data_IF_447272461842
#
_entry.id   IF_447272461842
#
_cell.length_a   1.000
_cell.length_b   1.000
_cell.length_c   1.000
_cell.angle_alpha   90.00
_cell.angle_beta   90.00
_cell.angle_gamma   90.00
#
_symmetry.space_group_name_H-M   'P 1'
#
loop_
_entity.id
_entity.type
_entity.pdbx_description
1 polymer ?
#
# COMPACT_ATOMS: atom_id res chain seq x y z
N UNK A 1 -0.80 5.22 45.75
CA UNK A 1 0.06 4.60 44.72
C UNK A 1 -0.39 5.19 43.60
N UNK A 2 0.02 6.12 43.11
CA UNK A 2 -0.44 6.70 41.94
C UNK A 2 0.00 6.16 40.90
N UNK A 3 -0.27 5.32 39.46
CA UNK A 3 0.38 4.87 38.36
C UNK A 3 -0.01 6.03 37.54
N UNK A 4 1.23 6.75 37.46
CA UNK A 4 1.28 7.67 36.01
C UNK A 4 1.67 6.55 34.64
N UNK A 5 0.61 6.39 34.34
CA UNK A 5 0.55 5.88 33.03
C UNK A 5 1.54 6.48 31.72
N UNK A 6 2.43 5.70 31.65
CA UNK A 6 3.32 6.72 30.41
C UNK A 6 3.20 6.79 29.53
N UNK A 7 2.68 7.66 28.55
CA UNK A 7 2.56 7.46 27.15
C UNK A 7 3.35 6.91 26.29
N UNK A 8 2.16 5.60 25.66
CA UNK A 8 2.27 4.94 24.91
C UNK A 8 2.88 5.60 23.90
N UNK A 9 4.10 5.64 22.93
CA UNK A 9 4.79 6.10 21.72
C UNK A 9 3.42 6.43 20.57
N UNK A 10 2.77 5.34 20.65
CA UNK A 10 1.94 5.54 19.54
C UNK A 10 0.69 6.83 19.65
N UNK A 11 0.68 7.22 21.10
CA UNK A 11 -0.88 8.07 21.35
C UNK A 11 -0.19 9.99 21.76
N UNK A 12 1.61 9.50 21.51
CA UNK A 12 1.65 11.20 20.92
C UNK A 12 2.26 11.19 19.75
N UNK A 13 2.09 10.25 18.50
CA UNK A 13 2.25 10.02 16.97
C UNK A 13 0.69 10.80 16.96
N UNK A 14 -0.26 10.38 17.33
CA UNK A 14 -1.76 10.23 17.03
C UNK A 14 -1.73 11.37 17.70
N UNK A 15 -1.43 12.01 18.40
CA UNK A 15 -1.95 13.59 18.58
C UNK A 15 -1.42 14.81 18.28
N UNK A 16 -0.44 14.25 17.28
CA UNK A 16 -0.15 15.13 15.87
C UNK A 16 -0.40 14.98 14.42
N UNK A 17 -1.13 13.94 14.23
CA UNK A 17 -2.07 13.65 13.47
C UNK A 17 -3.28 15.05 12.69
N UNK A 18 -2.13 15.61 11.37
CA UNK A 18 -3.40 16.75 11.47
C UNK A 18 -5.10 16.07 10.95
N UNK A 19 -5.84 17.05 11.45
CA UNK A 19 -7.51 16.76 11.53
C UNK A 19 -7.90 16.32 9.77
N UNK A 20 -7.36 17.41 8.93
CA UNK A 20 -7.50 17.00 7.66
C UNK A 20 -6.91 15.51 7.07
N UNK A 21 -6.12 15.39 7.20
CA UNK A 21 -5.45 13.68 7.23
C UNK A 21 -6.51 12.85 7.57
N UNK A 22 -7.06 12.87 8.30
CA UNK A 22 -8.18 11.77 9.36
C UNK A 22 -9.19 12.25 8.58
N UNK A 23 -9.73 13.09 7.86
CA UNK A 23 -10.80 13.17 6.89
C UNK A 23 -10.70 12.78 6.02
N UNK A 24 -9.87 12.97 5.27
CA UNK A 24 -9.51 12.49 3.34
C UNK A 24 -8.92 10.84 4.04
N UNK A 25 -8.73 9.87 4.89
CA UNK A 25 -8.36 8.91 5.13
C UNK A 25 -10.10 7.85 5.59
N UNK A 26 -11.20 8.67 6.38
CA UNK A 26 -12.23 8.09 5.99
C UNK A 26 -12.71 9.05 5.26
N UNK A 27 -12.54 9.60 4.33
CA UNK A 27 -13.45 9.54 3.41
C UNK A 27 -12.55 8.84 1.68
N UNK A 28 -11.61 8.27 2.12
CA UNK A 28 -10.91 7.51 0.92
C UNK A 28 -11.69 6.30 1.38
N UNK A 29 -11.69 5.47 2.72
CA UNK A 29 -12.26 4.34 3.09
C UNK A 29 -13.87 4.32 2.55
N UNK A 30 -14.97 5.08 3.22
CA UNK A 30 -16.09 5.41 2.95
C UNK A 30 -16.07 4.73 1.15
N UNK A 31 -15.20 5.36 0.22
CA UNK A 31 -15.31 5.27 -1.79
C UNK A 31 -14.65 4.14 -1.48
N UNK A 32 -13.99 3.34 -0.98
CA UNK A 32 -13.44 2.13 -1.68
C UNK A 32 -14.24 1.17 -0.66
N UNK A 33 -14.93 1.15 0.45
CA UNK A 33 -15.41 0.02 0.93
C UNK A 33 -16.74 0.13 0.06
N UNK A 34 -17.66 1.49 -0.37
CA UNK A 34 -18.47 1.38 -1.36
C UNK A 34 -18.29 0.62 -2.30
N UNK A 35 -17.26 0.68 -3.12
CA UNK A 35 -17.01 0.10 -4.56
C UNK A 35 -16.80 -1.93 -4.26
N UNK A 36 -16.26 -1.67 -3.06
CA UNK A 36 -15.75 -3.15 -2.92
C UNK A 36 -17.36 -3.92 -2.57
N UNK A 37 -17.88 -3.16 -1.66
CA UNK A 37 -19.18 -4.21 -1.28
C UNK A 37 -20.73 -3.94 -2.27
N UNK A 38 -20.70 -2.71 -3.01
CA UNK A 38 -21.78 -2.59 -4.01
C UNK A 38 -21.68 -2.79 -5.37
N UNK A 39 -20.32 -3.40 -5.98
CA UNK A 39 -19.82 -3.39 -6.97
C UNK A 39 -19.47 -4.84 -7.21
N UNK A 40 -17.61 -4.57 -6.46
CA UNK A 40 -16.89 -5.97 -6.99
C UNK A 40 -17.93 -7.33 -6.27
N UNK A 41 -17.41 -6.62 -4.95
CA UNK A 41 -18.80 -8.23 -4.08
C UNK A 41 -20.19 -8.69 -5.14
N UNK A 42 -20.69 -7.87 -5.57
CA UNK A 42 -22.09 -8.58 -6.77
C UNK A 42 -21.70 -8.85 -8.09
N UNK A 43 -20.83 -8.19 -8.39
CA UNK A 43 -20.79 -9.18 -9.88
C UNK A 43 -19.50 -10.15 -9.96
N UNK A 44 -18.93 -10.53 -8.53
CA UNK A 44 -18.38 -11.79 -8.42
C UNK A 44 -16.79 -11.29 -8.69
N UNK A 45 -16.48 -9.96 -9.14
CA UNK A 45 -14.95 -9.62 -9.99
C UNK A 45 -14.15 -9.89 -8.36
N UNK A 46 -13.21 -10.47 -8.62
CA UNK A 46 -12.28 -11.27 -7.55
C UNK A 46 -11.28 -10.24 -8.05
N UNK A 47 -10.53 -9.95 -7.11
CA UNK A 47 -9.32 -8.15 -6.63
C UNK A 47 -8.12 -9.07 -6.79
N UNK A 48 -7.04 -8.47 -6.84
CA UNK A 48 -5.54 -9.21 -7.58
C UNK A 48 -5.27 -9.60 -6.00
N UNK A 49 -3.74 -9.43 -5.63
CA UNK A 49 -3.29 -9.57 -4.39
C UNK A 49 -3.23 -10.25 -3.64
N UNK A 50 -3.23 -9.60 -2.32
CA UNK A 50 -3.52 -10.89 -0.86
C UNK A 50 -4.78 -11.30 -1.17
N UNK A 51 -5.63 -11.19 -1.70
CA UNK A 51 -7.13 -11.95 -2.09
C UNK A 51 -6.68 -12.75 -3.30
N UNK A 52 -6.11 -12.75 -4.18
CA UNK A 52 -5.99 -13.34 -4.79
C UNK A 52 -4.64 -14.83 -4.22
N UNK A 53 -4.31 -14.66 -3.57
CA UNK A 53 -2.95 -15.82 -2.72
C UNK A 53 -4.02 -15.93 -2.09
N UNK A 54 -4.77 -15.55 -1.10
CA UNK A 54 -5.72 -16.48 -0.32
C UNK A 54 -6.72 -17.38 -0.94
N UNK A 55 -7.39 -17.15 -1.98
CA UNK A 55 -7.67 -17.84 -3.18
C UNK A 55 -6.77 -19.10 -3.40
N UNK A 56 -5.58 -18.92 -4.29
CA UNK A 56 -4.72 -19.85 -4.06
C UNK A 56 -4.27 -20.79 -3.01
N UNK A 57 -3.97 -20.10 -1.67
CA UNK A 57 -4.26 -20.71 -0.90
C UNK A 57 -4.77 -21.90 -0.69
N UNK A 58 -5.99 -21.68 -0.56
CA UNK A 58 -7.51 -22.14 -0.19
C UNK A 58 -7.67 -22.95 -1.49
N UNK A 59 -7.25 -23.17 -2.57
CA UNK A 59 -7.47 -24.43 -3.31
C UNK A 59 -6.20 -25.49 -3.35
N UNK A 60 -5.34 -24.91 -2.95
CA UNK A 60 -3.79 -25.51 -2.85
C UNK A 60 -4.10 -26.66 -1.55
N UNK A 61 -4.00 -26.41 -0.53
CA UNK A 61 -3.65 -26.34 1.18
C UNK A 61 -5.29 -26.38 1.86
N UNK A 62 -6.48 -26.22 1.30
CA UNK A 62 -7.78 -26.60 1.75
C UNK A 62 -7.65 -25.88 3.18
N UNK A 63 -6.86 -25.01 3.21
CA UNK A 63 -7.36 -24.29 4.59
C UNK A 63 -8.05 -22.84 4.49
N UNK A 64 -8.86 -22.80 5.52
CA UNK A 64 -9.65 -21.61 4.94
C UNK A 64 -9.06 -19.76 5.22
N UNK A 65 -9.73 -18.85 4.40
CA UNK A 65 -9.38 -18.13 3.87
C UNK A 65 -9.68 -17.12 5.35
N UNK A 66 -10.42 -17.23 6.30
CA UNK A 66 -10.34 -16.84 7.47
C UNK A 66 -8.76 -16.89 8.57
N UNK A 67 -8.26 -17.79 8.17
CA UNK A 67 -6.76 -17.91 8.78
C UNK A 67 -5.61 -17.66 7.80
N UNK A 68 -5.74 -18.15 6.58
CA UNK A 68 -4.67 -17.16 6.10
C UNK A 68 -5.05 -16.08 5.49
N UNK A 69 -5.68 -15.00 5.60
CA UNK A 69 -5.91 -13.17 5.10
C UNK A 69 -5.28 -12.87 6.27
N UNK A 70 -5.13 -13.19 7.90
CA UNK A 70 -4.75 -12.10 8.80
C UNK A 70 -3.37 -12.70 8.98
N UNK A 71 -2.65 -14.21 8.11
CA UNK A 71 -1.68 -14.45 8.26
C UNK A 71 -0.58 -13.84 7.43
N UNK A 72 -1.25 -13.65 6.16
CA UNK A 72 -0.63 -13.14 4.61
C UNK A 72 -0.65 -11.68 5.19
N UNK A 73 -1.96 -10.68 5.99
CA UNK A 73 -1.68 -8.80 6.17
C UNK A 73 -0.79 -9.07 7.29
N UNK A 74 -0.19 -9.92 7.85
CA UNK A 74 0.16 -9.55 8.88
C UNK A 74 1.93 -9.93 8.59
N UNK A 75 2.33 -10.64 7.76
CA UNK A 75 3.36 -10.53 6.71
C UNK A 75 3.55 -9.43 5.98
N UNK A 76 2.73 -9.28 5.71
CA UNK A 76 2.76 -8.01 4.60
C UNK A 76 3.08 -6.63 5.42
N UNK A 77 2.37 -6.46 6.46
CA UNK A 77 2.82 -5.41 7.50
C UNK A 77 3.71 -5.69 8.06
N UNK A 78 4.51 -7.02 8.45
CA UNK A 78 5.50 -6.63 8.94
C UNK A 78 7.26 -6.20 8.59
N UNK A 79 6.78 -6.59 7.05
CA UNK A 79 7.74 -6.48 5.67
C UNK A 79 7.52 -4.52 5.62
N UNK A 80 6.26 -3.86 5.59
CA UNK A 80 6.23 -2.45 5.39
C UNK A 80 6.67 -2.12 6.43
N UNK A 81 6.68 -2.33 8.23
CA UNK A 81 7.11 -2.35 9.16
C UNK A 81 8.67 -2.08 9.04
N UNK A 82 9.47 -2.70 8.70
CA UNK A 82 10.61 -2.89 8.04
C UNK A 82 11.22 -1.44 6.71
N UNK A 83 10.20 -1.54 5.88
CA UNK A 83 10.81 -0.67 4.94
C UNK A 83 10.02 0.89 5.34
N UNK A 84 8.99 1.24 5.85
CA UNK A 84 8.34 2.18 5.37
C UNK A 84 8.25 2.63 7.02
N UNK A 85 8.28 2.02 8.17
CA UNK A 85 8.42 2.29 9.46
C UNK A 85 7.00 2.76 10.40
N UNK A 86 7.49 2.88 11.47
CA UNK A 86 5.84 2.43 12.70
C UNK A 86 5.29 3.47 12.40
N UNK A 87 5.42 4.65 11.57
CA UNK A 87 4.24 5.86 11.44
C UNK A 87 3.27 4.99 10.37
N UNK A 88 4.13 4.70 9.08
CA UNK A 88 3.06 4.38 8.00
C UNK A 88 2.15 3.25 8.78
N UNK A 89 2.46 2.33 9.29
CA UNK A 89 1.45 1.45 10.41
C UNK A 89 0.74 1.55 10.87
N UNK A 90 0.90 2.64 12.04
CA UNK A 90 0.15 3.54 12.77
C UNK A 90 -1.47 4.08 11.86
N UNK A 91 -0.77 4.53 10.34
CA UNK A 91 -1.53 5.40 9.74
C UNK A 91 -2.61 4.24 9.00
N UNK A 92 -1.55 3.28 8.75
CA UNK A 92 -2.32 1.93 8.16
C UNK A 92 -3.23 1.25 8.45
N UNK A 93 -3.29 0.68 10.33
CA UNK A 93 -4.32 0.36 10.91
C UNK A 93 -5.45 1.15 11.18
N UNK A 94 -5.41 2.74 10.78
CA UNK A 94 -6.78 3.40 11.45
C UNK A 94 -7.47 3.47 10.03
N UNK A 95 -6.26 3.43 8.69
CA UNK A 95 -7.41 3.38 7.96
C UNK A 95 -7.75 2.25 7.21
N UNK A 96 -7.36 1.35 7.59
CA UNK A 96 -7.75 -0.34 7.52
C UNK A 96 -9.21 -0.28 8.19
N UNK A 97 -8.79 0.10 9.27
CA UNK A 97 -10.23 -0.07 10.47
C UNK A 97 -11.32 0.55 9.64
N UNK A 98 -11.03 1.97 9.69
CA UNK A 98 -12.30 3.10 8.58
C UNK A 98 -12.70 2.14 7.74
N UNK A 99 -12.03 1.25 6.91
CA UNK A 99 -12.10 0.49 5.94
C UNK A 99 -13.10 -0.45 5.85
N UNK A 100 -12.62 -1.12 6.85
CA UNK A 100 -13.79 -2.59 7.47
C UNK A 100 -14.88 -1.73 8.19
N UNK A 101 -14.62 -0.53 9.14
CA UNK A 101 -16.14 0.20 9.54
C UNK A 101 -17.23 0.65 8.78
N UNK A 102 -16.56 1.11 7.47
CA UNK A 102 -17.37 1.62 6.47
C UNK A 102 -17.86 0.21 5.80
N UNK A 103 -17.64 -0.63 5.46
CA UNK A 103 -17.56 -1.59 5.04
C UNK A 103 -18.70 -2.64 5.36
N UNK A 104 -18.69 -3.06 7.24
CA UNK A 104 -19.87 -3.13 7.84
C UNK A 104 -21.36 -2.15 7.88
N UNK A 105 -20.96 -1.37 7.93
CA UNK A 105 -21.82 0.04 7.77
C UNK A 105 -23.11 -0.17 6.21
N UNK A 106 -22.06 -0.48 5.20
CA UNK A 106 -22.73 -1.02 3.89
C UNK A 106 -23.57 -2.12 3.65
N UNK A 107 -23.20 -3.19 4.39
CA UNK A 107 -23.26 -4.75 4.85
C UNK A 107 -25.44 -4.36 5.31
N UNK A 108 -24.89 -3.10 6.17
CA UNK A 108 -26.31 -3.17 6.97
C UNK A 108 -27.33 -2.61 5.93
N UNK A 109 -27.21 -1.69 4.85
CA UNK A 109 -27.82 -1.04 4.04
C UNK A 109 -28.37 -2.34 2.61
N UNK A 110 -28.94 -2.39 2.20
CA UNK A 110 -29.42 -2.80 1.02
C UNK A 110 -28.39 -1.98 0.10
N UNK A 111 -28.06 -2.96 -1.09
CA UNK A 111 -27.37 -1.96 -2.29
C UNK A 111 -27.98 -1.03 -2.87
N UNK A 112 -27.12 -0.15 -2.72
CA UNK A 112 -27.48 1.25 -3.42
C UNK A 112 -27.55 1.23 -5.13
N UNK A 113 -26.60 0.71 -5.32
CA UNK A 113 -27.01 0.02 -6.87
C UNK A 113 -27.62 -0.77 -7.83
N UNK A 114 -28.35 -0.89 -8.92
CA UNK A 114 -28.26 -2.13 -9.78
C UNK A 114 -27.51 -3.02 -9.75
N UNK A 115 -28.48 -4.54 -9.95
CA UNK A 115 -27.35 -5.42 -10.22
C UNK A 115 -26.37 -5.47 -11.48
N UNK A 116 -25.25 -5.16 -11.28
CA UNK A 116 -24.27 -5.02 -12.70
C UNK A 116 -23.93 -6.60 -13.17
N UNK A 117 -23.86 -7.45 -12.43
CA UNK A 117 -23.84 -8.60 -12.46
C UNK A 117 -24.28 -9.07 -14.13
N UNK A 118 -25.22 -8.62 -15.07
CA UNK A 118 -25.13 -8.60 -16.23
C UNK A 118 -24.60 -8.14 -16.79
N UNK A 119 -23.69 -7.37 -16.42
CA UNK A 119 -22.88 -6.35 -17.26
C UNK A 119 -21.38 -6.39 -16.71
N UNK A 120 -20.51 -7.25 -16.36
CA UNK A 120 -19.25 -7.96 -15.52
C UNK A 120 -18.32 -6.70 -15.68
N UNK A 121 -17.84 -6.43 -17.33
CA UNK A 121 -16.98 -5.37 -17.82
C UNK A 121 -17.84 -4.06 -17.25
N UNK A 122 -18.96 -3.64 -16.99
CA UNK A 122 -18.89 -2.12 -16.44
C UNK A 122 -18.67 -2.26 -15.03
N UNK A 123 -19.07 -3.32 -14.25
CA UNK A 123 -18.81 -3.69 -12.52
C UNK A 123 -16.94 -3.64 -12.57
N UNK A 124 -16.16 -4.02 -13.88
CA UNK A 124 -15.04 -4.35 -13.62
C UNK A 124 -14.27 -2.86 -13.53
N UNK A 125 -14.64 -1.81 -14.64
CA UNK A 125 -14.59 -0.72 -14.55
C UNK A 125 -14.77 0.25 -13.69
N UNK A 126 -16.37 0.59 -13.34
CA UNK A 126 -16.77 1.35 -12.28
C UNK A 126 -16.00 0.59 -10.81
N UNK A 127 -16.12 -0.41 -10.37
CA UNK A 127 -15.53 -0.48 -9.17
C UNK A 127 -13.88 -0.31 -9.15
N UNK A 128 -13.17 -0.90 -9.98
CA UNK A 128 -11.79 -0.23 -10.19
C UNK A 128 -11.71 1.12 -10.03
N UNK A 129 -12.46 2.00 -10.57
CA UNK A 129 -12.52 3.47 -10.37
C UNK A 129 -12.98 3.44 -8.68
N UNK A 130 -13.48 3.03 -8.33
CA UNK A 130 -13.94 3.50 -6.75
C UNK A 130 -12.49 2.72 -6.07
N UNK A 131 -12.39 1.85 -5.86
CA UNK A 131 -11.34 1.41 -5.53
C UNK A 131 -10.68 2.13 -5.53
N UNK A 132 -9.95 2.46 -6.50
CA UNK A 132 -8.54 3.09 -7.05
C UNK A 132 -8.44 4.61 -6.65
N UNK A 133 -9.79 5.13 -6.65
CA UNK A 133 -10.06 6.47 -5.74
C UNK A 133 -9.63 6.05 -4.49
N UNK A 134 -10.71 5.80 -3.91
CA UNK A 134 -10.56 5.21 -2.45
C UNK A 134 -9.36 5.11 -1.69
N UNK A 135 -8.80 4.36 -2.62
CA UNK A 135 -7.18 3.53 -1.85
C UNK A 135 -5.93 5.24 -2.51
N UNK A 136 -6.06 5.16 -3.44
CA UNK A 136 -4.92 6.61 -3.53
C UNK A 136 -5.30 7.73 -3.07
N UNK A 137 -6.77 8.06 -2.10
CA UNK A 137 -6.36 8.93 -0.98
C UNK A 137 -6.00 8.47 0.08
N UNK A 138 -6.20 7.23 0.61
CA UNK A 138 -5.70 6.73 1.67
C UNK A 138 -3.80 6.66 1.90
N UNK A 139 -3.58 5.79 0.61
CA UNK A 139 -2.36 5.52 0.44
C UNK A 139 -1.36 7.19 0.29
N UNK A 140 -2.24 8.40 -0.25
CA UNK A 140 -1.48 9.33 -0.26
C UNK A 140 -1.35 10.24 1.29
N UNK A 141 -2.12 9.89 2.36
CA UNK A 141 -2.01 10.45 3.04
C UNK A 141 -1.15 9.30 4.17
N UNK A 142 -0.03 8.38 3.57
CA UNK A 142 0.63 7.75 4.28
C UNK A 142 0.05 6.67 5.06
N UNK A 143 -1.29 5.79 4.45
CA UNK A 143 -1.40 5.07 4.85
C UNK A 143 -1.62 3.81 3.93
N UNK A 144 -2.37 2.47 4.34
CA UNK A 144 -3.09 1.37 3.54
C UNK A 144 -4.44 0.96 3.76
N UNK A 145 -5.01 0.47 2.93
CA UNK A 145 -6.35 0.00 3.24
C UNK A 145 -6.08 -1.81 3.43
N UNK A 146 -5.48 -2.24 3.06
CA UNK A 146 -4.99 -3.90 3.28
C UNK A 146 -3.42 -3.87 3.55
N UNK A 147 -3.22 -5.39 3.29
CA UNK A 147 -1.77 -5.72 3.69
C UNK A 147 -1.39 -5.92 1.91
N UNK A 148 -2.37 -6.02 1.08
CA UNK A 148 -1.92 -5.62 -0.17
C UNK A 148 -1.56 -4.14 -0.89
N UNK A 149 -1.77 -3.64 -0.27
CA UNK A 149 -1.50 -2.19 -0.41
C UNK A 149 -0.09 -1.96 0.24
N UNK A 150 -0.14 -2.08 1.63
CA UNK A 150 1.38 -2.50 2.20
C UNK A 150 2.17 -2.99 1.40
N UNK A 151 2.08 -4.28 1.22
CA UNK A 151 3.19 -4.99 0.05
C UNK A 151 3.34 -4.19 -1.35
N UNK A 152 2.45 -3.82 -1.85
CA UNK A 152 2.69 -3.31 -3.43
C UNK A 152 3.49 -1.84 -2.80
N UNK A 153 3.29 -0.94 -1.91
CA UNK A 153 3.75 0.51 -1.37
C UNK A 153 5.58 -0.26 -0.97
N UNK A 154 5.72 -1.33 -0.43
CA UNK A 154 6.74 -1.60 0.18
C UNK A 154 8.05 -2.05 -1.13
N UNK A 155 7.33 -3.03 -2.03
CA UNK A 155 8.12 -3.45 -2.85
C UNK A 155 8.29 -1.90 -3.86
N UNK A 156 7.55 -0.82 -4.49
CA UNK A 156 7.55 0.44 -5.12
C UNK A 156 8.80 1.12 -4.25
N UNK A 157 8.98 0.96 -2.93
CA UNK A 157 9.89 1.65 -2.32
C UNK A 157 11.05 0.85 -1.97
N UNK A 158 11.37 -0.53 -2.31
CA UNK A 158 12.31 -1.32 -2.28
C UNK A 158 13.22 -1.61 -4.36
N UNK A 159 12.44 -1.78 -4.95
CA UNK A 159 12.30 -1.00 -6.29
C UNK A 159 12.57 -0.31 -6.60
N UNK A 160 12.40 1.13 -6.52
CA UNK A 160 11.92 2.20 -6.86
C UNK A 160 11.05 2.57 -7.91
N UNK A 161 10.24 1.24 -7.97
CA UNK A 161 9.54 1.53 -9.72
C UNK A 161 8.13 2.49 -9.07
N UNK A 162 7.58 2.98 -10.01
CA UNK A 162 5.78 3.89 -10.02
C UNK A 162 5.38 2.80 -9.43
N UNK A 163 4.30 3.17 -8.45
CA UNK A 163 3.26 2.57 -7.31
C UNK A 163 2.54 1.42 -8.14
N UNK A 164 2.09 1.83 -9.26
CA UNK A 164 0.92 1.44 -10.23
C UNK A 164 1.56 -0.19 -10.88
N UNK A 165 3.01 0.16 -11.04
CA UNK A 165 3.89 -1.38 -11.35
C UNK A 165 4.15 -2.35 -10.86
N UNK A 166 4.15 -1.67 -9.44
CA UNK A 166 3.87 -2.46 -8.20
C UNK A 166 2.79 -3.49 -7.80
N UNK A 167 2.18 -2.80 -8.17
CA UNK A 167 0.11 -3.60 -7.85
C UNK A 167 0.30 -4.53 -9.36
N UNK A 168 0.34 -4.01 -10.27
CA UNK A 168 0.33 -5.04 -11.68
C UNK A 168 1.34 -6.11 -11.58
N UNK A 169 2.57 -5.91 -11.11
CA UNK A 169 3.26 -7.41 -10.83
C UNK A 169 2.80 -8.03 -9.95
N UNK A 170 2.49 -7.87 -8.69
CA UNK A 170 1.77 -8.15 -7.55
C UNK A 170 0.64 -9.09 -8.13
N UNK A 171 -0.38 -8.69 -9.04
CA UNK A 171 -1.58 -9.36 -9.07
C UNK A 171 -1.47 -9.71 -10.38
N UNK A 172 -0.64 -9.20 -11.10
CA UNK A 172 -0.09 -10.67 -12.48
C UNK A 172 0.25 -11.75 -11.86
N UNK A 173 1.29 -11.76 -11.13
CA UNK A 173 2.32 -13.00 -10.81
C UNK A 173 0.75 -14.01 -9.93
N UNK A 174 0.09 -13.22 -9.09
CA UNK A 174 -0.82 -13.62 -8.40
C UNK A 174 -2.02 -14.51 -9.32
N UNK A 175 -2.67 -14.04 -10.32
CA UNK A 175 -3.57 -14.26 -10.90
C UNK A 175 -3.53 -14.69 -12.01
N UNK A 176 -2.11 -15.13 -12.55
CA UNK A 176 -0.94 -16.31 -13.41
C UNK A 176 -0.86 -17.73 -12.53
N UNK A 177 -0.87 -17.20 -11.57
CA UNK A 177 -1.54 -18.40 -10.36
C UNK A 177 -2.57 -18.88 -10.37
N UNK A 178 -3.19 -18.42 -10.69
CA UNK A 178 -4.68 -18.45 -10.40
C UNK A 178 -5.29 -18.83 -11.46
N UNK A 179 -4.79 -18.57 -12.65
CA UNK A 179 -5.33 -19.44 -14.13
C UNK A 179 -5.69 -20.57 -14.01
N UNK A 180 -4.40 -21.54 -12.85
CA UNK A 180 -5.15 -23.11 -12.86
C UNK A 180 -6.46 -23.27 -12.37
N UNK A 181 -6.96 -22.46 -11.83
CA UNK A 181 -8.65 -23.13 -11.07
C UNK A 181 -9.73 -22.20 -11.75
N UNK A 182 -9.21 -20.93 -11.61
CA UNK A 182 -10.54 -20.02 -12.20
C UNK A 182 -10.51 -20.10 -13.73
N UNK A 183 -11.97 -19.47 -13.71
CA UNK A 183 -12.19 -19.37 -15.25
C UNK A 183 -11.37 -17.99 -16.01
N UNK A 184 -11.29 -18.19 -16.89
CA UNK A 184 -10.49 -17.33 -17.66
C UNK A 184 -11.54 -16.20 -18.02
N UNK A 185 -12.40 -16.10 -18.20
CA UNK A 185 -13.89 -14.97 -17.91
C UNK A 185 -13.57 -14.34 -17.20
N UNK A 186 -13.15 -14.52 -15.57
CA UNK A 186 -13.65 -13.59 -14.41
C UNK A 186 -12.05 -12.85 -14.29
N UNK A 187 -10.68 -13.66 -14.76
CA UNK A 187 -9.98 -13.31 -14.67
C UNK A 187 -9.22 -12.11 -15.51
N UNK A 188 -10.26 -12.50 -16.70
CA UNK A 188 -10.08 -11.15 -18.13
C UNK A 188 -10.19 -10.06 -16.76
N UNK A 189 -11.75 -9.70 -16.25
CA UNK A 189 -11.99 -8.81 -15.57
C UNK A 189 -11.44 -8.48 -14.50
N UNK A 190 -11.37 -8.85 -14.03
CA UNK A 190 -10.01 -8.77 -12.58
C UNK A 190 -8.64 -8.02 -13.39
N UNK A 191 -8.12 -8.42 -14.19
CA UNK A 191 -6.94 -7.90 -14.66
C UNK A 191 -7.59 -6.40 -15.05
N UNK A 192 -8.61 -6.25 -15.88
CA UNK A 192 -9.23 -4.70 -15.97
C UNK A 192 -9.39 -3.80 -15.11
N UNK A 193 -9.98 -4.38 -14.02
CA UNK A 193 -10.13 -3.72 -12.67
C UNK A 193 -8.53 -3.04 -12.34
N UNK A 194 -7.74 -4.27 -11.85
CA UNK A 194 -6.57 -3.82 -11.11
C UNK A 194 -5.59 -2.76 -12.22
N UNK A 195 -5.66 -2.66 -13.62
CA UNK A 195 -4.86 -2.06 -14.32
C UNK A 195 -5.67 -0.86 -14.69
N UNK A 196 -6.67 -0.65 -13.95
CA UNK A 196 -7.86 0.56 -13.83
C UNK A 196 -7.54 1.36 -12.74
N UNK A 197 -7.62 0.37 -11.35
CA UNK A 197 -7.45 0.96 -9.90
C UNK A 197 -5.28 1.32 -10.01
N UNK A 198 -4.80 0.49 -10.21
CA UNK A 198 -3.21 1.08 -10.20
C UNK A 198 -2.88 2.07 -10.81
N UNK A 199 -3.76 2.45 -12.08
CA UNK A 199 -3.13 3.89 -12.49
C UNK A 199 -4.09 4.29 -11.59
N UNK A 200 -4.74 4.66 -11.09
CA UNK A 200 -5.85 5.62 -10.92
C UNK A 200 -4.76 6.09 -9.83
N UNK A 201 -4.64 4.94 -8.65
CA UNK A 201 -3.73 5.23 -7.35
C UNK A 201 -2.34 5.45 -8.14
N UNK A 202 -2.02 5.43 -8.70
CA UNK A 202 -0.29 6.10 -8.72
C UNK A 202 -0.77 7.23 -9.26
N UNK A 203 -2.15 8.01 -10.01
CA UNK A 203 -2.37 9.26 -10.67
C UNK A 203 -2.73 10.28 -9.39
N UNK A 204 -3.05 9.50 -7.95
CA UNK A 204 -3.84 10.42 -7.28
C UNK A 204 -2.70 10.53 -6.29
N UNK A 205 -1.85 9.86 -6.17
CA UNK A 205 -0.40 9.33 -5.18
C UNK A 205 0.18 10.60 -6.13
N UNK A 206 0.71 10.83 -7.63
CA UNK A 206 1.35 11.63 -7.79
C UNK A 206 0.81 13.26 -8.41
N UNK A 207 -0.47 12.78 -7.70
CA UNK A 207 -1.34 14.43 -7.95
C UNK A 207 -0.83 15.00 -6.73
N UNK A 208 0.05 16.70 -7.24
CA UNK A 208 0.52 17.25 -6.11
C UNK A 208 0.15 18.40 -6.28
N UNK A 209 -0.07 19.23 -5.51
CA UNK A 209 -0.28 20.50 -5.43
C UNK A 209 1.08 21.30 -5.52
N UNK A 210 1.30 22.45 -6.54
CA UNK A 210 2.69 23.05 -5.75
C UNK A 210 3.10 23.26 -4.16
N UNK A 211 4.18 22.47 -4.10
CA UNK A 211 4.68 23.01 -2.91
C UNK A 211 5.03 22.24 -1.54
N UNK A 212 4.67 20.82 -1.91
CA UNK A 212 4.80 19.75 -0.83
C UNK A 212 6.22 18.89 -1.35
N UNK A 213 7.48 19.13 -0.34
CA UNK A 213 8.10 18.34 -0.95
C UNK A 213 8.03 16.71 -0.95
N UNK A 214 8.78 16.04 -1.80
CA UNK A 214 8.30 14.57 -2.17
C UNK A 214 8.39 14.25 -0.62
N UNK A 215 7.75 13.33 0.04
CA UNK A 215 7.46 12.54 1.02
C UNK A 215 8.11 11.21 0.76
N UNK A 216 8.74 11.14 -0.57
CA UNK A 216 9.49 10.50 -1.12
C UNK A 216 10.93 11.21 -2.08
N UNK A 217 12.03 12.02 -1.35
CA UNK A 217 12.98 12.14 -1.31
C UNK A 217 13.82 10.82 -0.83
N UNK A 218 14.80 10.30 -1.62
CA UNK A 218 15.32 9.32 -1.62
C UNK A 218 16.27 9.73 -0.38
N UNK A 219 15.94 9.04 0.69
CA UNK A 219 17.15 8.76 1.10
C UNK A 219 18.05 8.02 0.51
N UNK A 220 18.73 8.27 -0.30
CA UNK A 220 20.01 8.05 -0.78
C UNK A 220 20.78 7.67 0.83
N UNK A 221 21.02 6.83 1.56
CA UNK A 221 21.79 6.50 2.67
C UNK A 221 22.90 6.92 2.11
N UNK A 222 23.55 8.19 2.41
CA UNK A 222 24.79 8.16 2.56
C UNK A 222 25.34 7.65 3.10
N UNK A 223 26.44 6.12 2.89
CA UNK A 223 26.84 5.35 3.51
C UNK A 223 27.44 6.20 5.09
N UNK A 224 27.09 5.77 6.09
CA UNK A 224 27.88 6.53 7.00
C UNK A 224 29.29 7.00 7.05
N UNK A 225 29.15 8.28 7.39
CA UNK A 225 30.57 8.95 7.24
C UNK A 225 31.65 8.23 8.20
N UNK A 226 32.05 7.21 7.52
CA UNK A 226 32.79 6.07 8.20
C UNK A 226 34.41 7.48 8.28
N UNK A 227 33.75 8.44 9.34
CA UNK A 227 35.53 9.30 9.09
C UNK A 227 36.75 7.85 9.68
N UNK A 228 37.52 8.30 8.24
CA UNK A 228 38.66 7.19 7.82
C UNK A 228 39.48 7.93 8.82
N UNK A 229 39.35 8.19 10.05
CA UNK A 229 40.55 8.66 11.12
C UNK A 229 40.95 7.19 11.47
N UNK A 230 42.15 6.74 11.61
CA UNK A 230 42.83 5.39 12.03
C UNK A 230 43.01 3.90 11.14
N UNK A 231 43.48 4.63 9.83
CA UNK A 231 44.19 3.89 9.28
C UNK A 231 44.94 4.33 8.12
N UNK A 232 46.39 5.27 8.88
CA UNK A 232 47.38 5.95 8.38
C UNK A 232 48.43 6.12 8.71
N UNK A 233 48.61 4.84 9.71
CA UNK A 233 50.02 5.15 10.67
C UNK A 233 50.96 3.78 10.42
N UNK A 234 50.34 2.88 9.02
CA UNK A 234 51.05 1.69 8.91
C UNK A 234 51.35 1.78 7.22
N UNK A 235 51.77 2.74 6.54
CA UNK A 235 52.65 2.76 5.21
C UNK A 235 53.48 3.71 5.08
N UNK A 236 54.57 3.73 5.37
CA UNK A 236 55.71 5.14 5.58
C UNK A 236 56.00 4.54 3.62
N UNK A 237 55.46 5.46 2.80
CA UNK A 237 56.26 5.86 1.38
C UNK A 237 54.97 6.34 0.46
N UNK A 238 54.23 7.12 0.65
CA UNK A 238 53.24 7.59 -0.12
C UNK A 238 53.16 9.14 -0.45
N UNK A 239 54.33 9.08 -1.53
CA UNK A 239 54.19 10.85 -2.20
C UNK A 239 53.15 11.41 -2.24
N UNK A 240 53.08 12.98 -1.90
CA UNK A 240 51.76 13.47 -2.64
C UNK A 240 52.53 14.47 -4.27
N UNK A 241 51.78 14.08 -4.98
CA UNK A 241 51.75 14.99 -6.47
C UNK A 241 50.26 15.31 -6.24
N UNK A 242 50.59 17.09 -6.05
CA UNK A 242 49.29 17.63 -5.94
C UNK A 242 49.05 17.82 -7.64
N UNK A 243 47.16 18.06 -7.63
CA UNK A 243 46.46 18.80 -8.66
C UNK A 243 45.45 18.77 -8.51
N UNK A 244 45.22 20.36 -8.06
CA UNK A 244 44.54 21.56 -7.48
C UNK A 244 43.35 21.31 -8.16
N UNK A 245 41.86 21.33 -8.33
CA UNK A 245 40.90 21.89 -8.06
C UNK A 245 39.90 22.40 -7.23
N UNK A 246 39.65 23.15 -6.38
CA UNK A 246 38.74 23.93 -5.52
C UNK A 246 37.18 23.54 -5.64
N UNK A 247 36.09 23.18 -4.57
CA UNK A 247 35.32 23.80 -4.36
C UNK A 247 33.68 22.66 -3.86
N UNK A 248 34.35 22.98 -2.06
CA UNK A 248 33.35 23.14 -1.83
C UNK A 248 31.69 23.29 -1.91
N UNK A 249 31.23 22.37 -1.78
CA UNK A 249 30.11 22.33 -0.15
C UNK A 249 28.86 23.40 -0.11
N UNK A 250 27.82 22.20 -0.51
CA UNK A 250 26.68 23.19 0.01
C UNK A 250 25.38 22.33 -0.63
#
# INVERSE_FOLDING_TARGET
MSDKKQPTITTAIIRRIPWKKLLFIILGAAICSFGIHNIHQRADITEGGIIGLMLLTEHWLGISPAYITPVLDIICYLLAFKYLGGKFIIMSILSTFSVSAFYSLWELFPPMLPDLSASPLLAAISGGIFVGLGVGIIIRQGGSSGGDDALALTISRITHCRLSRAYLFTDFVVLGLSLTYIHFSKLVFSVFTVIISSFLIDRIQEFRLPGRPKLLKHNTISPPNIKCHRIRRIIPGWKKKSGKRNREVC
#
